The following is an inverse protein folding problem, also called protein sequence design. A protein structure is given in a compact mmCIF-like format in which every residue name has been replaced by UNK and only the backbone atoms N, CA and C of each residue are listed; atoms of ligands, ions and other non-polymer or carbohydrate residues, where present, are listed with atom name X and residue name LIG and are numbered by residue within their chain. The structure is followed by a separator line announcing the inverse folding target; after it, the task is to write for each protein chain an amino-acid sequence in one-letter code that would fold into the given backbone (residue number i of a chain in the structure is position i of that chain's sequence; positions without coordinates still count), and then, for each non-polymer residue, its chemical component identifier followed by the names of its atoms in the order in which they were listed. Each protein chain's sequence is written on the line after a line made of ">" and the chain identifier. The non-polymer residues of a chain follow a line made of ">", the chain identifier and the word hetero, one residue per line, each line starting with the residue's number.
data_IF_309658762562
#
_entry.id   IF_309658762562
#
_cell.length_a   1.000
_cell.length_b   1.000
_cell.length_c   1.000
_cell.angle_alpha   90.00
_cell.angle_beta   90.00
_cell.angle_gamma   90.00
#
_symmetry.space_group_name_H-M   'P 1'
#
loop_
_entity.id
_entity.type
_entity.pdbx_description
1 polymer ?
#
# COMPACT_ATOMS: atom_id res chain seq x y z
N UNK A 1 -18.37 -2.07 12.94
CA UNK A 1 -17.18 -1.85 12.36
C UNK A 1 -16.77 -3.19 11.26
N UNK A 2 -16.03 -2.83 10.52
CA UNK A 2 -15.77 -4.23 9.39
C UNK A 2 -14.45 -3.95 8.91
N UNK A 3 -14.26 -5.32 8.99
CA UNK A 3 -13.01 -5.53 8.68
C UNK A 3 -12.70 -6.19 6.76
N UNK A 4 -11.62 -5.56 6.11
CA UNK A 4 -11.51 -5.86 4.85
C UNK A 4 -10.11 -6.59 4.69
N UNK A 5 -9.82 -7.51 3.99
CA UNK A 5 -8.60 -7.92 3.77
C UNK A 5 -8.04 -7.38 2.40
N UNK A 6 -6.62 -7.36 2.34
CA UNK A 6 -6.34 -6.56 1.19
C UNK A 6 -5.09 -7.81 0.25
N UNK A 7 -5.32 -8.67 -0.34
CA UNK A 7 -4.51 -9.62 -0.96
C UNK A 7 -3.29 -9.29 -2.08
N UNK A 8 -2.64 -9.38 -2.10
CA UNK A 8 -1.35 -9.38 -2.83
C UNK A 8 -1.19 -10.60 -3.74
N UNK A 9 -0.22 -10.42 -4.71
CA UNK A 9 -0.19 -11.61 -6.09
C UNK A 9 0.27 -12.63 -5.29
N UNK A 10 -0.24 -13.83 -6.27
CA UNK A 10 0.49 -14.82 -6.64
C UNK A 10 2.39 -15.06 -6.21
N UNK A 11 2.81 -15.67 -5.24
CA UNK A 11 4.13 -15.39 -4.81
C UNK A 11 4.74 -14.01 -3.90
N UNK A 12 3.79 -12.99 -3.99
CA UNK A 12 4.24 -12.06 -3.23
C UNK A 12 4.24 -12.35 -1.63
N UNK A 13 5.06 -11.53 -1.13
CA UNK A 13 5.25 -12.25 0.33
C UNK A 13 5.67 -10.52 0.94
N UNK A 14 4.53 -9.92 1.95
CA UNK A 14 5.02 -8.76 2.79
C UNK A 14 6.41 -8.85 3.28
N UNK A 15 6.98 -7.26 3.02
CA UNK A 15 8.25 -7.30 3.59
C UNK A 15 7.96 -5.96 4.55
N UNK A 16 6.79 -5.01 4.23
CA UNK A 16 6.94 -4.15 5.60
C UNK A 16 5.04 -3.25 4.99
N UNK A 17 5.19 -2.98 6.16
CA UNK A 17 3.41 -2.33 6.33
C UNK A 17 3.94 -1.07 6.90
N UNK A 18 3.75 0.33 6.31
CA UNK A 18 3.81 1.44 7.05
C UNK A 18 2.40 2.15 6.87
N UNK A 19 1.58 3.23 7.66
CA UNK A 19 0.52 3.53 7.67
C UNK A 19 0.63 4.86 8.91
N UNK A 20 -0.10 5.41 8.36
CA UNK A 20 -0.56 7.37 9.07
C UNK A 20 -0.98 7.33 10.26
N UNK A 21 -2.40 6.53 10.20
CA UNK A 21 -3.00 6.98 11.30
C UNK A 21 -3.37 5.15 11.85
N UNK A 22 -2.41 5.12 12.96
CA UNK A 22 -2.79 3.77 14.05
C UNK A 22 -3.31 3.52 15.11
N UNK A 23 -4.06 4.50 15.16
CA UNK A 23 -5.13 4.78 16.35
C UNK A 23 -6.77 4.77 15.91
N UNK A 24 -6.76 4.93 14.61
CA UNK A 24 -7.96 5.10 13.91
C UNK A 24 -8.05 4.04 12.86
N UNK A 25 -7.07 3.35 12.87
CA UNK A 25 -7.10 2.20 12.04
C UNK A 25 -6.01 1.06 12.86
N UNK A 26 -6.69 -0.46 12.79
CA UNK A 26 -6.05 -1.77 12.99
C UNK A 26 -5.51 -2.28 12.08
N UNK A 27 -4.34 -2.91 11.71
CA UNK A 27 -3.43 -3.33 10.67
C UNK A 27 -2.71 -4.56 11.35
N UNK A 28 -3.22 -5.94 10.20
CA UNK A 28 -2.94 -6.94 10.92
C UNK A 28 -2.06 -7.85 9.71
N UNK A 29 -0.96 -8.23 9.60
CA UNK A 29 -0.85 -9.47 8.52
C UNK A 29 -1.25 -10.55 8.93
N UNK A 30 -1.36 -11.40 7.85
CA UNK A 30 -2.32 -12.67 7.57
C UNK A 30 -1.10 -13.02 7.80
N UNK A 31 -0.85 -14.64 8.81
CA UNK A 31 0.16 -15.73 8.56
C UNK A 31 0.47 -16.15 6.93
N UNK A 32 1.52 -16.48 6.67
CA UNK A 32 2.36 -16.86 4.87
C UNK A 32 2.36 -15.19 4.32
N UNK A 33 2.31 -13.93 4.98
CA UNK A 33 2.46 -12.62 4.18
C UNK A 33 1.96 -12.21 3.14
N UNK A 34 1.26 -13.01 2.65
CA UNK A 34 0.06 -12.88 1.22
C UNK A 34 -0.99 -11.98 1.37
N UNK A 35 -1.50 -11.45 2.68
CA UNK A 35 -2.36 -10.84 2.81
C UNK A 35 -2.24 -9.89 4.21
N UNK A 36 -3.03 -8.81 4.45
CA UNK A 36 -3.31 -8.22 5.63
C UNK A 36 -4.89 -7.68 5.62
N UNK A 37 -5.25 -7.52 7.04
CA UNK A 37 -6.56 -7.32 7.47
C UNK A 37 -6.52 -5.82 7.94
N UNK A 38 -7.46 -4.85 7.46
CA UNK A 38 -7.52 -3.27 7.94
C UNK A 38 -9.12 -3.59 8.61
N UNK A 39 -8.66 -2.74 9.73
CA UNK A 39 -10.32 -2.56 10.70
C UNK A 39 -10.20 -1.14 10.81
N UNK A 40 -10.99 -0.53 10.66
CA UNK A 40 -11.49 1.23 11.11
C UNK A 40 -11.55 0.39 12.90
N UNK A 41 -10.96 1.58 13.50
CA UNK A 41 -11.06 1.66 15.01
C UNK A 41 -12.26 3.08 15.63
N UNK A 42 -11.96 3.83 14.28
CA UNK A 42 -13.17 5.20 14.68
C UNK A 42 -13.75 5.47 12.95
N UNK A 43 -15.04 6.06 13.37
CA UNK A 43 -15.87 6.84 12.15
C UNK A 43 -15.66 7.49 11.70
N UNK A 44 -15.47 7.67 10.24
CA UNK A 44 -14.96 9.23 8.96
C UNK A 44 -13.92 9.23 9.21
N UNK A 45 -12.91 8.35 9.86
CA UNK A 45 -11.67 8.34 9.71
C UNK A 45 -11.02 7.62 8.24
N UNK A 46 -9.57 8.87 7.42
CA UNK A 46 -9.32 8.50 6.62
C UNK A 46 -7.87 8.63 6.74
N UNK A 47 -6.97 7.58 6.45
CA UNK A 47 -5.45 7.69 6.50
C UNK A 47 -4.95 6.80 4.79
N UNK A 48 -3.83 6.95 5.05
CA UNK A 48 -3.02 6.01 3.83
C UNK A 48 -2.05 4.78 4.46
N UNK A 49 -1.96 3.83 3.71
CA UNK A 49 -1.17 2.53 3.91
C UNK A 49 -0.25 2.19 2.63
N UNK A 50 0.94 1.91 2.83
CA UNK A 50 2.33 1.72 1.76
C UNK A 50 2.24 0.02 2.33
N UNK A 51 2.09 -0.62 1.61
CA UNK A 51 2.84 -1.91 1.67
C UNK A 51 4.19 -2.35 0.52
N UNK A 52 5.12 -2.58 1.05
CA UNK A 52 6.32 -3.08 0.45
C UNK A 52 6.03 -4.69 0.58
N UNK A 53 5.86 -5.22 -0.74
CA UNK A 53 6.43 -6.93 -1.03
C UNK A 53 7.67 -7.36 -1.20
N UNK A 54 8.05 -8.35 -1.64
CA UNK A 54 9.15 -8.81 -2.69
C UNK A 54 9.01 -8.62 -3.91
N UNK A 55 8.04 -8.12 -4.24
CA UNK A 55 7.89 -7.94 -6.13
C UNK A 55 7.34 -6.13 -6.32
N UNK A 56 6.20 -5.81 -5.44
CA UNK A 56 5.78 -4.75 -5.71
C UNK A 56 5.37 -3.81 -4.75
N UNK A 57 4.97 -2.38 -4.47
CA UNK A 57 4.92 -1.86 -3.85
C UNK A 57 3.69 -1.19 -3.96
N UNK A 58 2.54 -0.83 -3.00
CA UNK A 58 1.15 -0.44 -3.00
C UNK A 58 1.04 0.76 -2.23
N UNK A 59 -0.11 1.32 -2.63
CA UNK A 59 -0.42 2.74 -1.78
C UNK A 59 -1.85 2.93 -1.84
N UNK A 60 -2.48 2.88 -0.36
CA UNK A 60 -3.45 3.03 -0.06
C UNK A 60 -4.31 4.38 0.02
N UNK A 61 -4.72 4.86 -0.25
CA UNK A 61 -6.11 5.68 0.57
C UNK A 61 -7.00 5.21 0.97
N UNK A 62 -7.02 4.99 2.17
CA UNK A 62 -8.65 4.15 3.02
C UNK A 62 -9.23 5.11 3.82
N UNK A 63 -10.75 5.15 3.70
CA UNK A 63 -11.63 5.52 4.28
C UNK A 63 -12.48 5.01 4.80
N UNK A 64 -12.88 4.87 6.23
CA UNK A 64 -14.20 4.18 6.73
C UNK A 64 -15.30 4.88 6.16
N UNK A 65 -16.11 3.74 5.54
CA UNK A 65 -17.21 4.18 5.00
C UNK A 65 -18.30 3.20 5.89
N UNK A 66 -19.47 3.55 6.25
CA UNK A 66 -20.75 2.49 6.32
C UNK A 66 -21.83 2.59 5.07
N UNK A 67 -21.38 2.96 4.17
CA UNK A 67 -22.50 3.26 2.89
C UNK A 67 -22.24 1.60 1.91
N UNK A 68 -21.11 1.11 1.72
CA UNK A 68 -20.57 0.08 1.28
C UNK A 68 -19.88 -1.23 2.00
N UNK A 69 -19.77 -2.15 1.72
CA UNK A 69 -18.67 -2.90 2.31
C UNK A 69 -18.03 -3.95 1.33
N UNK A 70 -16.28 -3.29 1.70
CA UNK A 70 -15.41 -4.50 0.83
C UNK A 70 -14.91 -5.34 1.59
N UNK A 71 -15.36 -6.74 1.58
CA UNK A 71 -14.94 -7.97 2.51
C UNK A 71 -13.51 -7.90 1.96
N UNK A 72 -12.94 -8.10 0.62
CA UNK A 72 -11.90 -8.20 0.03
C UNK A 72 -11.49 -7.51 -1.02
N UNK A 73 -10.20 -7.20 -0.77
CA UNK A 73 -9.49 -6.32 -2.00
C UNK A 73 -8.72 -7.45 -2.69
N UNK A 74 -8.06 -7.64 -4.05
CA UNK A 74 -7.52 -8.49 -4.69
C UNK A 74 -6.55 -8.50 -5.59
N UNK A 75 -5.12 -7.83 -5.38
CA UNK A 75 -4.63 -7.73 -6.45
C UNK A 75 -3.74 -9.06 -7.58
N UNK A 76 -4.12 -9.37 -8.57
CA UNK A 76 -3.87 -10.58 -9.19
C UNK A 76 -2.04 -10.24 -9.74
N UNK A 77 -0.88 -11.41 -9.23
CA UNK A 77 -0.04 -11.11 -10.54
C UNK A 77 -0.29 -10.54 -11.31
N UNK A 78 1.30 -10.30 -12.27
CA UNK A 78 1.07 -10.38 -13.55
C UNK A 78 0.75 -11.49 -14.27
N UNK A 79 -0.47 -11.36 -14.98
CA UNK A 79 -0.76 -12.40 -16.06
C UNK A 79 -0.41 -12.00 -17.11
N UNK A 80 0.27 -13.36 -17.49
CA UNK A 80 1.21 -12.98 -18.78
C UNK A 80 0.30 -12.47 -19.39
N UNK A 81 -0.24 -11.16 -19.78
CA UNK A 81 -0.43 -10.94 -21.04
C UNK A 81 0.99 -10.02 -21.41
N UNK A 82 1.59 -10.21 -22.31
CA UNK A 82 3.06 -9.77 -23.22
C UNK A 82 2.95 -8.40 -22.60
N UNK A 83 4.35 -7.83 -22.88
CA UNK A 83 4.38 -6.86 -21.85
C UNK A 83 3.65 -5.10 -23.15
N UNK A 84 3.78 -4.32 -22.51
CA UNK A 84 2.38 -3.01 -23.19
C UNK A 84 3.67 -2.55 -23.97
N UNK A 85 2.65 -2.66 -25.25
CA UNK A 85 3.43 -1.94 -26.54
C UNK A 85 4.27 -0.02 -25.63
N UNK A 86 5.25 0.27 -26.00
CA UNK A 86 6.14 1.29 -25.79
C UNK A 86 5.11 2.87 -25.91
N UNK A 87 4.06 2.69 -26.18
CA UNK A 87 3.10 3.65 -25.88
C UNK A 87 2.09 3.76 -24.40
N UNK A 88 2.25 2.68 -23.84
CA UNK A 88 1.76 2.42 -22.06
C UNK A 88 2.94 2.76 -21.26
N UNK A 89 4.22 3.88 -21.45
CA UNK A 89 4.65 4.39 -20.57
C UNK A 89 4.00 5.78 -19.78
N UNK A 90 4.40 5.76 -18.53
CA UNK A 90 3.51 6.88 -18.01
C UNK A 90 4.34 7.73 -18.22
N UNK A 91 4.19 8.82 -18.96
CA UNK A 91 4.73 9.94 -19.47
C UNK A 91 5.09 11.06 -17.79
N UNK A 92 5.39 11.05 -17.24
CA UNK A 92 5.62 11.71 -15.75
C UNK A 92 5.39 13.45 -16.10
N UNK A 93 3.70 13.36 -16.53
CA UNK A 93 3.77 14.70 -16.00
C UNK A 93 2.20 15.46 -15.45
N UNK A 94 2.40 15.61 -14.30
CA UNK A 94 1.60 15.78 -13.59
C UNK A 94 2.48 16.91 -12.27
N UNK A 95 2.31 18.05 -12.25
CA UNK A 95 3.22 18.90 -10.76
C UNK A 95 2.61 18.39 -9.19
N UNK A 96 3.28 17.46 -8.99
CA UNK A 96 2.67 16.70 -7.51
C UNK A 96 3.58 17.93 -6.89
N UNK A 97 2.93 18.66 -5.84
CA UNK A 97 3.47 19.56 -4.58
C UNK A 97 4.19 18.28 -4.03
N UNK A 98 5.81 19.36 -3.21
CA UNK A 98 6.67 18.34 -3.46
C UNK A 98 7.12 18.18 -2.31
N UNK A 99 7.10 17.09 -1.77
CA UNK A 99 7.72 16.65 -0.06
C UNK A 99 9.04 15.98 -0.51
N UNK A 100 10.01 16.90 -0.38
CA UNK A 100 11.40 16.87 -0.59
C UNK A 100 11.94 15.89 0.46
N UNK A 101 12.79 15.46 0.52
CA UNK A 101 14.17 15.14 1.43
C UNK A 101 15.26 15.26 0.01
N UNK A 102 16.18 16.30 0.97
CA UNK A 102 17.34 16.58 -0.76
C UNK A 102 18.11 15.58 -0.26
N UNK A 103 18.96 14.84 -1.37
CA UNK A 103 20.04 14.19 -0.86
C UNK A 103 21.60 15.18 -0.93
N UNK A 104 21.99 15.15 0.38
CA UNK A 104 23.37 15.79 0.49
C UNK A 104 23.79 16.09 1.59
N UNK A 105 23.29 15.11 2.52
CA UNK A 105 23.84 14.65 3.34
C UNK A 105 24.08 13.26 4.27
N UNK A 106 25.55 12.64 3.60
CA UNK A 106 26.11 11.55 4.14
C UNK A 106 25.80 11.28 5.31
N UNK A 107 25.29 10.29 5.94
CA UNK A 107 25.14 9.53 7.67
C UNK A 107 26.20 8.36 7.40
N UNK A 108 27.66 8.45 7.62
CA UNK A 108 28.62 7.85 7.97
C UNK A 108 29.05 8.43 9.06
N UNK A 109 29.27 7.95 10.87
CA UNK A 109 30.10 8.51 11.44
C UNK A 109 31.49 7.44 10.74
N UNK A 110 32.47 8.60 11.02
CA UNK A 110 33.35 8.01 11.47
C UNK A 110 34.27 8.23 12.54
N UNK A 111 34.68 7.40 13.41
CA UNK A 111 35.20 7.47 14.78
C UNK A 111 34.80 7.62 15.92
#
# INVERSE_FOLDING_TARGET
>A
MKVTSIEFGSGEEIISIAAGDTEGFQFDAVPGGHAMLVKPMMSGVTTNIIVYTNQRAYYFAVTETNSATHYVVRFDGPRTRSAPPANKQVVATAPYDTYGANRLTEITPRE
#
